data_IF_222263243998
#
_entry.id   IF_222263243998
#
_cell.length_a   1.000
_cell.length_b   1.000
_cell.length_c   1.000
_cell.angle_alpha   90.00
_cell.angle_beta   90.00
_cell.angle_gamma   90.00
#
_symmetry.space_group_name_H-M   'P 1'
#
loop_
_entity.id
_entity.type
_entity.pdbx_description
1 polymer ?
#
# COMPACT_ATOMS: atom_id res chain seq x y z
N UNK A 1 -13.34 14.07 -10.24
CA UNK A 1 -13.66 13.92 -8.61
C UNK A 1 -12.41 14.34 -8.00
N UNK A 2 -12.59 15.20 -7.09
CA UNK A 2 -11.09 15.57 -6.51
C UNK A 2 -11.44 14.57 -5.07
N UNK A 3 -10.93 13.51 -4.59
CA UNK A 3 -10.70 12.71 -3.60
C UNK A 3 -10.03 13.35 -2.45
N UNK A 4 -11.05 14.35 -1.72
CA UNK A 4 -11.03 14.81 -0.51
C UNK A 4 -10.11 13.37 0.28
N UNK A 5 -8.98 13.79 1.26
CA UNK A 5 -8.66 12.81 1.93
C UNK A 5 -9.42 12.27 3.17
N UNK A 6 -10.11 11.75 3.68
CA UNK A 6 -10.82 11.11 4.52
C UNK A 6 -10.12 11.02 5.67
N UNK A 7 -10.44 12.38 7.18
CA UNK A 7 -9.69 12.67 7.90
C UNK A 7 -10.01 11.09 9.08
N UNK A 8 -8.99 10.65 9.40
CA UNK A 8 -8.64 10.12 10.10
C UNK A 8 -9.84 9.70 11.17
N UNK A 9 -10.32 8.24 12.17
CA UNK A 9 -10.98 8.18 12.96
C UNK A 9 -10.69 9.22 14.10
N UNK A 10 -11.25 9.91 15.03
CA UNK A 10 -11.17 10.42 16.41
C UNK A 10 -10.58 9.36 17.02
N UNK A 11 -9.86 9.48 18.04
CA UNK A 11 -8.86 8.71 18.65
C UNK A 11 -10.22 8.12 19.74
N UNK A 12 -10.16 6.38 20.00
CA UNK A 12 -10.80 6.09 20.81
C UNK A 12 -10.83 6.17 22.08
N UNK A 13 -11.52 6.29 23.03
CA UNK A 13 -11.50 6.59 24.68
C UNK A 13 -10.79 5.62 25.43
N UNK A 14 -10.16 6.19 26.37
CA UNK A 14 -9.88 4.76 27.36
C UNK A 14 -10.81 4.40 28.00
N UNK A 15 -10.58 3.08 28.15
CA UNK A 15 -11.30 1.95 28.68
C UNK A 15 -10.73 1.79 29.73
N UNK A 16 -11.58 1.97 31.19
CA UNK A 16 -11.46 1.69 32.72
C UNK A 16 -11.96 -0.04 32.95
N UNK A 17 -10.75 -0.67 33.37
CA UNK A 17 -10.36 -2.22 33.64
C UNK A 17 -10.53 -2.13 35.60
N UNK A 18 -11.38 -2.94 36.29
CA UNK A 18 -11.44 -3.50 37.23
C UNK A 18 -11.78 -4.78 37.55
N UNK A 19 -11.14 -5.45 37.76
CA UNK A 19 -11.66 -6.65 38.17
C UNK A 19 -10.85 -7.80 38.79
N UNK A 20 -11.65 -8.55 39.77
CA UNK A 20 -10.84 -9.63 40.56
C UNK A 20 -10.74 -11.48 40.38
N UNK A 21 -10.65 -11.32 38.85
CA UNK A 21 -11.02 -12.97 38.91
C UNK A 21 -9.90 -13.83 38.94
N UNK A 22 -8.60 -13.07 39.86
CA UNK A 22 -6.78 -13.77 40.18
C UNK A 22 -7.40 -14.69 41.29
N UNK A 23 -6.70 -15.47 41.21
CA UNK A 23 -6.55 -16.53 42.46
C UNK A 23 -5.70 -15.03 43.96
N UNK A 24 -5.14 -14.63 43.97
CA UNK A 24 -4.38 -13.63 44.57
C UNK A 24 -5.18 -12.11 44.02
N UNK A 25 -6.12 -11.65 44.16
CA UNK A 25 -6.77 -10.72 43.64
C UNK A 25 -7.33 -10.65 45.38
N UNK A 26 -7.35 -9.34 45.54
CA UNK A 26 -7.79 -8.60 47.05
C UNK A 26 -6.64 -9.64 48.15
N UNK A 27 -6.05 -9.86 48.26
CA UNK A 27 -5.04 -10.67 48.87
C UNK A 27 -4.20 -9.47 50.02
N UNK A 28 -4.73 -7.95 49.54
CA UNK A 28 -3.51 -7.09 50.24
C UNK A 28 -2.12 -6.51 49.62
N UNK A 29 -2.39 -7.50 48.42
CA UNK A 29 -0.74 -6.74 47.31
C UNK A 29 -1.37 -6.56 46.26
N UNK A 30 -0.87 -5.78 45.26
CA UNK A 30 -1.08 -5.30 44.02
C UNK A 30 -0.40 -5.99 43.13
N UNK A 31 -0.87 -7.21 42.42
CA UNK A 31 -0.51 -8.65 42.06
C UNK A 31 -0.80 -9.04 40.38
N UNK A 32 -1.88 -7.03 39.77
CA UNK A 32 -1.85 -7.62 38.54
C UNK A 32 -0.68 -7.40 37.43
N UNK A 33 0.40 -7.35 37.88
CA UNK A 33 1.66 -7.14 36.82
C UNK A 33 1.82 -5.97 36.30
N UNK A 34 1.07 -4.79 36.91
CA UNK A 34 0.82 -3.31 36.81
C UNK A 34 1.97 -2.76 36.80
N UNK A 35 1.97 -0.97 36.43
CA UNK A 35 2.59 0.42 36.67
C UNK A 35 2.05 0.25 38.50
N UNK A 36 3.45 0.05 39.18
CA UNK A 36 3.19 -0.18 41.15
C UNK A 36 2.76 -1.37 41.76
N UNK A 37 2.79 -2.37 40.62
CA UNK A 37 2.59 -3.86 41.48
C UNK A 37 3.42 -4.12 42.19
N UNK A 38 3.43 -5.09 43.42
CA UNK A 38 4.36 -5.46 43.88
C UNK A 38 4.95 -7.22 43.38
N UNK A 39 3.44 -7.35 43.06
CA UNK A 39 3.99 -8.67 42.01
C UNK A 39 3.31 -8.89 40.75
N UNK A 40 3.39 -9.95 39.96
CA UNK A 40 2.67 -10.27 38.81
C UNK A 40 1.71 -11.37 38.75
N UNK A 41 1.53 -11.90 39.69
CA UNK A 41 0.63 -13.24 40.26
C UNK A 41 -0.69 -13.06 39.33
N UNK A 42 -1.08 -12.46 39.12
CA UNK A 42 -2.35 -11.93 38.21
C UNK A 42 -2.16 -11.60 36.83
N UNK A 43 -1.84 -12.71 35.85
CA UNK A 43 -1.26 -12.27 34.76
C UNK A 43 -2.34 -11.44 33.73
N UNK A 44 -3.58 -11.05 33.84
CA UNK A 44 -4.71 -10.42 33.36
C UNK A 44 -4.52 -8.69 34.60
N UNK A 45 -4.07 -8.08 33.37
CA UNK A 45 -3.99 -6.41 33.66
C UNK A 45 -5.45 -6.09 34.57
N UNK A 46 -4.78 -5.37 35.22
CA UNK A 46 -6.45 -5.08 36.28
C UNK A 46 -7.42 -5.89 36.89
N UNK A 47 -6.87 -7.36 37.15
CA UNK A 47 -7.20 -8.53 37.80
C UNK A 47 -7.50 -8.63 39.20
N UNK A 48 -6.69 -7.43 39.95
CA UNK A 48 -6.29 -7.53 41.47
C UNK A 48 -6.56 -5.83 41.86
N UNK A 49 -7.89 -5.59 41.43
CA UNK A 49 -8.20 -3.88 40.89
C UNK A 49 -8.34 -3.41 42.73
N UNK A 50 -8.99 -4.64 43.29
CA UNK A 50 -8.94 -3.90 45.02
C UNK A 50 -7.85 -3.62 45.48
N UNK A 51 -6.70 -3.85 45.64
CA UNK A 51 -5.25 -3.68 45.83
C UNK A 51 -4.52 -2.93 44.94
N UNK A 52 -4.72 -2.63 43.59
CA UNK A 52 -4.03 -1.61 42.41
C UNK A 52 -4.86 -0.60 42.37
N UNK A 53 -5.60 -1.23 42.92
CA UNK A 53 -6.91 0.60 42.04
C UNK A 53 -7.37 0.15 40.91
N UNK A 54 -8.18 0.80 40.46
CA UNK A 54 -8.58 0.94 38.55
C UNK A 54 -7.45 1.09 37.59
N UNK A 55 -7.67 0.27 36.84
CA UNK A 55 -6.75 0.40 35.89
C UNK A 55 -7.34 1.24 34.17
N UNK A 56 -6.38 1.78 33.52
CA UNK A 56 -7.14 2.29 32.22
C UNK A 56 -6.09 1.91 31.24
N UNK A 57 -6.76 0.98 30.37
CA UNK A 57 -6.29 0.75 28.94
C UNK A 57 -6.49 1.71 27.85
N UNK A 58 -5.38 2.49 27.57
CA UNK A 58 -5.49 3.22 26.50
C UNK A 58 -5.61 2.23 25.10
N UNK A 59 -6.66 3.02 24.02
CA UNK A 59 -6.30 2.01 22.64
C UNK A 59 -5.63 2.68 22.54
N UNK A 60 -4.58 1.93 21.26
CA UNK A 60 -3.65 1.96 20.02
C UNK A 60 -4.14 2.87 19.38
N UNK A 61 -3.18 4.21 18.81
CA UNK A 61 -3.21 5.48 17.89
C UNK A 61 -3.98 4.12 16.79
N UNK A 62 -4.91 4.88 15.80
CA UNK A 62 -5.08 4.41 14.42
C UNK A 62 -4.20 4.11 13.62
N UNK A 63 -4.11 2.81 12.90
CA UNK A 63 -3.16 2.53 12.06
C UNK A 63 -3.07 4.18 11.25
N UNK A 64 -1.80 4.30 10.60
CA UNK A 64 -1.74 5.13 9.49
C UNK A 64 -2.17 5.39 8.78
N UNK A 65 -2.87 6.15 7.65
CA UNK A 65 -3.36 5.91 6.81
C UNK A 65 -3.02 5.69 5.85
N UNK A 66 -3.32 4.59 4.45
CA UNK A 66 -1.69 4.34 3.24
C UNK A 66 -2.56 5.41 2.59
N UNK A 67 -1.10 5.55 1.85
CA UNK A 67 -0.77 7.08 0.68
C UNK A 67 -2.14 5.97 -0.17
N UNK A 68 -2.86 7.10 -1.44
CA UNK A 68 -3.37 6.68 -2.15
C UNK A 68 -2.81 5.55 -3.67
N UNK A 69 -3.43 4.88 -4.19
CA UNK A 69 -2.78 4.27 -5.21
C UNK A 69 -2.25 5.17 -6.46
N UNK A 70 -0.98 4.33 -6.30
CA UNK A 70 -0.22 4.70 -7.78
C UNK A 70 -1.31 4.89 -9.37
N UNK A 71 -1.22 6.22 -9.87
CA UNK A 71 -2.20 5.60 -11.32
C UNK A 71 -1.34 4.52 -12.22
N UNK A 72 -2.19 3.79 -12.64
CA UNK A 72 -2.53 2.83 -13.83
C UNK A 72 -0.98 3.29 -14.83
N UNK A 73 0.18 2.54 -14.58
CA UNK A 73 1.41 3.04 -15.99
C UNK A 73 0.58 3.09 -17.56
N UNK A 74 1.33 4.57 -17.97
CA UNK A 74 0.72 4.51 -19.17
C UNK A 74 1.08 3.58 -20.50
N UNK A 75 0.56 3.43 -21.51
CA UNK A 75 1.11 2.35 -22.02
C UNK A 75 2.19 2.66 -22.98
N UNK A 76 2.91 1.85 -23.60
CA UNK A 76 3.62 2.07 -24.44
C UNK A 76 3.93 2.50 -25.62
N UNK A 77 4.81 3.78 -26.44
CA UNK A 77 4.32 4.32 -27.17
C UNK A 77 4.23 3.71 -28.49
N UNK A 78 3.31 3.85 -29.81
CA UNK A 78 3.18 2.75 -30.76
C UNK A 78 4.70 2.92 -31.34
N UNK A 79 4.57 1.64 -32.29
CA UNK A 79 5.96 1.28 -32.96
C UNK A 79 5.69 2.59 -33.85
N UNK A 80 7.39 2.77 -34.92
CA UNK A 80 7.34 3.67 -36.15
C UNK A 80 6.43 3.04 -37.17
N UNK A 81 6.16 4.12 -37.86
CA UNK A 81 5.87 3.65 -39.42
C UNK A 81 6.30 2.54 -39.96
N UNK A 82 6.26 1.60 -40.82
CA UNK A 82 6.67 1.21 -41.92
C UNK A 82 7.77 1.94 -42.81
N UNK A 83 8.82 1.34 -43.08
CA UNK A 83 9.31 2.17 -44.58
C UNK A 83 9.04 2.31 -45.25
N UNK A 84 8.94 3.62 -46.00
CA UNK A 84 8.49 3.40 -47.87
C UNK A 84 8.68 2.28 -48.86
N UNK A 85 8.49 1.70 -49.62
CA UNK A 85 8.64 1.06 -50.54
C UNK A 85 9.94 1.76 -51.37
N UNK A 86 11.15 0.62 -51.48
CA UNK A 86 12.06 1.26 -53.06
C UNK A 86 11.39 1.68 -54.02
N UNK A 87 11.95 3.08 -54.67
CA UNK A 87 12.05 3.07 -55.96
C UNK A 87 11.74 2.17 -57.01
N UNK A 88 11.02 2.65 -57.86
CA UNK A 88 11.00 1.39 -58.75
C UNK A 88 11.97 1.31 -60.09
N UNK A 89 12.08 0.16 -60.76
CA UNK A 89 13.25 0.44 -61.45
C UNK A 89 13.10 1.01 -62.07
N UNK A 90 14.61 1.19 -63.62
CA UNK A 90 14.43 2.22 -64.63
C UNK A 90 13.81 1.55 -65.74
N UNK A 91 13.10 1.81 -66.31
CA UNK A 91 12.26 1.33 -67.72
C UNK A 91 13.27 0.96 -68.55
N UNK A 92 13.41 -0.29 -69.30
CA UNK A 92 14.17 -1.14 -70.20
C UNK A 92 14.56 -0.40 -71.00
N UNK A 93 16.19 -0.43 -71.62
CA UNK A 93 16.36 0.43 -72.32
C UNK A 93 16.00 0.14 -73.91
N UNK A 94 15.85 1.02 -74.53
CA UNK A 94 14.96 1.12 -76.12
C UNK A 94 15.70 0.25 -76.73
N UNK A 95 15.36 -0.73 -77.96
CA UNK A 95 15.89 -1.12 -78.96
C UNK A 95 16.99 -0.62 -79.44
N UNK A 96 18.17 -1.55 -80.11
CA UNK A 96 19.16 -0.59 -80.93
C UNK A 96 18.52 -0.16 -82.21
N UNK A 97 19.11 0.59 -82.80
CA UNK A 97 18.40 1.47 -83.90
C UNK A 97 18.47 0.34 -85.35
N UNK A 98 17.73 0.35 -86.33
CA UNK A 98 17.99 -0.45 -87.40
C UNK A 98 19.22 -0.12 -88.23
N UNK A 99 19.80 -0.78 -88.83
CA UNK A 99 20.73 -0.54 -89.73
C UNK A 99 20.43 0.13 -90.53
N UNK A 100 21.29 1.35 -91.08
CA UNK A 100 21.57 1.84 -92.63
C UNK A 100 20.89 1.40 -93.77
N UNK A 101 20.29 2.03 -94.62
CA UNK A 101 20.13 0.82 -95.87
C UNK A 101 21.32 0.53 -96.58
N UNK A 102 21.00 -0.56 -97.41
CA UNK A 102 22.31 -0.15 -98.11
C UNK A 102 22.32 0.69 -99.73
N UNK A 103 23.51 1.01 -99.76
CA UNK A 103 23.98 2.19 -100.75
C UNK A 103 23.85 1.05 -102.29
N UNK A 104 22.58 1.42 -103.19
CA UNK A 104 22.80 1.42 -104.33
C UNK A 104 23.90 0.47 -105.20
#
# INVERSE_FOLDING_TARGET
PIFSPQAPPPPANPTRVCDESCQFSSDGYCDDGGAGSQYAACILYGSDCVDCGVRVLYPSPPPPVSPPRPPPSLPPPSPPPPSPPPPSPPPPSPPPSPPPPSPP
#
